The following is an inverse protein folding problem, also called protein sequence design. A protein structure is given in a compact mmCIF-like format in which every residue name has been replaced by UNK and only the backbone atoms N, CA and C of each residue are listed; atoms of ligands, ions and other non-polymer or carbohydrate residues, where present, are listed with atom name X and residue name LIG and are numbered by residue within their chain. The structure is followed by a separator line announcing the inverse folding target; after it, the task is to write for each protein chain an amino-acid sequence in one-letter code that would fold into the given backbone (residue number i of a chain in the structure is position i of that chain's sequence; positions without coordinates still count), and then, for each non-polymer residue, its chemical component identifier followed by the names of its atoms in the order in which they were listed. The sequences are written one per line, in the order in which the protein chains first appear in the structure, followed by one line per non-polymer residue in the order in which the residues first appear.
data_IF_047687159376
#
_entry.id   IF_047687159376
#
_cell.length_a   1.000
_cell.length_b   1.000
_cell.length_c   1.000
_cell.angle_alpha   90.00
_cell.angle_beta   90.00
_cell.angle_gamma   90.00
#
_symmetry.space_group_name_H-M   'P 1'
#
loop_
_entity.id
_entity.type
_entity.pdbx_description
1 polymer ?
#
# COMPACT_ATOMS: atom_id res chain seq x y z
N UNK A 1 -13.03 -48.67 35.41
CA UNK A 1 -12.65 -48.75 33.88
C UNK A 1 -12.26 -47.64 33.39
N UNK A 2 -11.57 -47.66 32.56
CA UNK A 2 -10.98 -46.52 32.25
C UNK A 2 -11.21 -46.44 30.92
N UNK A 3 -12.09 -45.06 30.32
CA UNK A 3 -12.34 -44.81 29.05
C UNK A 3 -10.93 -43.72 28.17
N UNK A 4 -10.27 -44.31 27.62
CA UNK A 4 -9.33 -43.74 26.51
C UNK A 4 -10.19 -42.91 25.59
N UNK A 5 -9.66 -41.75 25.58
CA UNK A 5 -9.70 -40.52 24.35
C UNK A 5 -9.00 -40.87 23.61
N UNK A 6 -9.74 -41.43 22.31
CA UNK A 6 -8.60 -41.76 20.93
C UNK A 6 -8.54 -40.24 20.58
N UNK A 7 -7.25 -39.34 20.46
CA UNK A 7 -6.51 -38.40 20.15
C UNK A 7 -6.49 -38.54 18.72
N UNK A 8 -6.91 -37.75 17.31
CA UNK A 8 -6.42 -37.53 15.96
C UNK A 8 -5.89 -36.91 15.91
N UNK A 9 -4.44 -37.19 15.14
CA UNK A 9 -3.68 -36.35 14.80
C UNK A 9 -4.29 -35.52 14.10
N UNK A 10 -4.16 -33.80 14.78
CA UNK A 10 -4.51 -32.57 13.99
C UNK A 10 -3.88 -32.40 12.60
N UNK A 11 -3.62 -32.59 11.49
CA UNK A 11 -3.07 -32.15 10.51
C UNK A 11 -2.71 -30.20 9.94
N UNK A 12 -1.80 -29.94 10.72
CA UNK A 12 -1.55 -28.48 10.41
C UNK A 12 -1.64 -28.27 9.23
N UNK A 13 -2.07 -27.54 8.57
CA UNK A 13 -1.76 -26.53 7.31
C UNK A 13 -0.21 -26.44 6.91
N UNK A 14 0.47 -27.06 6.11
CA UNK A 14 1.78 -26.47 6.02
C UNK A 14 0.89 -25.35 4.89
N UNK A 15 1.60 -24.34 5.13
CA UNK A 15 1.67 -22.98 4.03
C UNK A 15 2.67 -22.72 3.42
N UNK A 16 2.85 -23.62 2.21
CA UNK A 16 3.99 -23.49 1.19
C UNK A 16 3.61 -22.29 1.14
N UNK A 17 4.57 -20.86 1.31
CA UNK A 17 4.70 -19.87 0.75
C UNK A 17 4.42 -19.88 -1.01
N UNK A 18 3.36 -19.41 -1.60
CA UNK A 18 3.11 -19.27 -2.71
C UNK A 18 4.09 -18.16 -3.67
N UNK A 19 5.26 -18.47 -4.48
CA UNK A 19 5.84 -17.72 -5.05
C UNK A 19 5.22 -16.04 -5.55
N UNK A 20 5.18 -15.31 -4.67
CA UNK A 20 4.82 -13.73 -5.15
C UNK A 20 5.57 -13.49 -6.10
N UNK A 21 4.94 -13.21 -7.69
CA UNK A 21 5.77 -12.70 -8.34
C UNK A 21 5.89 -11.78 -8.13
N UNK A 22 7.19 -11.10 -8.19
CA UNK A 22 7.85 -9.57 -7.33
C UNK A 22 7.68 -8.53 -8.31
N UNK A 23 6.72 -7.71 -7.52
CA UNK A 23 6.76 -5.96 -8.54
C UNK A 23 8.04 -5.68 -9.07
N UNK A 24 8.07 -4.86 -9.89
CA UNK A 24 9.62 -4.68 -10.19
C UNK A 24 9.30 -3.08 -10.21
N UNK A 25 10.28 -3.06 -8.73
CA UNK A 25 10.57 -2.03 -8.32
C UNK A 25 11.09 -1.43 -9.57
N UNK A 26 11.36 0.35 -9.94
CA UNK A 26 11.60 0.95 -10.68
C UNK A 26 12.34 2.23 -10.03
N UNK A 27 12.33 1.97 -9.04
CA UNK A 27 13.12 3.40 -8.04
C UNK A 27 13.25 2.06 -6.63
N UNK A 28 14.28 2.47 -5.79
CA UNK A 28 14.38 1.77 -4.78
C UNK A 28 13.48 2.07 -3.58
N UNK A 29 13.21 1.44 -2.50
CA UNK A 29 12.05 2.17 -1.31
C UNK A 29 12.95 3.73 -1.06
N UNK A 30 12.51 4.55 -0.46
CA UNK A 30 13.00 5.79 -0.17
C UNK A 30 11.96 6.39 0.70
N UNK A 31 12.88 6.61 1.96
CA UNK A 31 12.21 7.36 3.58
C UNK A 31 11.88 8.68 3.05
N UNK A 32 10.82 9.47 3.28
CA UNK A 32 10.52 11.05 3.48
C UNK A 32 9.87 11.00 4.78
N UNK A 33 10.46 12.76 4.86
CA UNK A 33 9.19 13.37 6.32
C UNK A 33 8.76 14.50 6.07
N UNK A 34 7.30 14.38 5.89
CA UNK A 34 6.53 15.52 5.67
C UNK A 34 5.55 16.17 6.74
N UNK A 35 5.51 16.86 7.17
CA UNK A 35 4.84 17.56 8.43
C UNK A 35 4.77 16.80 9.68
N UNK A 36 6.32 16.31 9.97
CA UNK A 36 6.72 15.26 10.92
C UNK A 36 5.67 13.98 11.09
N UNK A 37 5.59 13.21 9.95
CA UNK A 37 4.84 12.24 9.29
C UNK A 37 5.80 11.69 8.36
N UNK A 38 6.67 10.35 8.93
CA UNK A 38 7.19 9.39 7.83
C UNK A 38 6.86 8.09 7.00
N UNK A 39 7.03 8.58 5.79
CA UNK A 39 6.39 8.04 4.82
C UNK A 39 7.29 6.88 4.17
N UNK A 40 7.46 5.66 3.84
CA UNK A 40 8.39 4.77 2.75
C UNK A 40 7.31 4.90 1.57
N UNK A 41 8.17 5.03 0.46
CA UNK A 41 7.64 5.04 -1.03
C UNK A 41 8.39 4.21 -1.31
N UNK A 42 7.80 3.30 -2.94
CA UNK A 42 8.39 3.01 -3.98
C UNK A 42 8.22 2.91 -5.75
N UNK A 43 8.55 3.29 -6.61
CA UNK A 43 7.70 3.70 -7.69
C UNK A 43 7.88 2.16 -8.49
N UNK A 44 6.78 1.56 -9.27
CA UNK A 44 6.65 0.40 -9.42
C UNK A 44 6.12 -0.17 -10.78
N UNK A 45 6.69 -0.79 -11.60
CA UNK A 45 5.96 -0.86 -12.67
C UNK A 45 4.71 -2.11 -12.28
N UNK A 46 3.18 -1.76 -12.64
CA UNK A 46 2.15 -2.68 -12.08
C UNK A 46 2.61 -4.29 -13.23
N UNK A 47 2.23 -5.31 -12.12
CA UNK A 47 2.61 -6.56 -12.58
C UNK A 47 1.34 -6.69 -14.00
N UNK A 48 1.26 -7.86 -15.17
CA UNK A 48 0.02 -7.29 -15.81
C UNK A 48 -1.30 -8.32 -15.25
N UNK A 49 -1.54 -9.08 -14.19
CA UNK A 49 -2.58 -8.96 -13.29
C UNK A 49 -2.95 -7.97 -12.78
N UNK A 50 -2.28 -7.08 -12.40
CA UNK A 50 -2.44 -5.55 -11.60
C UNK A 50 -3.13 -4.48 -12.51
N UNK A 51 -2.48 -4.55 -13.63
CA UNK A 51 -2.41 -3.94 -14.54
C UNK A 51 -3.87 -4.03 -15.49
N UNK A 52 -4.93 -5.17 -15.25
CA UNK A 52 -6.47 -5.94 -15.63
C UNK A 52 -7.33 -5.00 -14.71
N UNK A 53 -6.72 -4.78 -12.99
CA UNK A 53 -7.75 -3.81 -12.15
C UNK A 53 -7.28 -2.80 -12.06
N UNK A 54 -6.55 -2.08 -12.41
CA UNK A 54 -5.99 -0.79 -13.13
C UNK A 54 -7.00 0.09 -14.44
N UNK A 55 -7.35 -1.33 -15.28
CA UNK A 55 -8.44 -1.36 -16.47
C UNK A 55 -9.76 -0.91 -16.32
N UNK A 56 -10.04 -1.71 -14.92
CA UNK A 56 -11.19 -1.53 -14.69
C UNK A 56 -11.62 -0.17 -13.42
N UNK A 57 -10.37 0.37 -13.03
CA UNK A 57 -10.65 1.67 -11.77
C UNK A 57 -10.43 2.40 -12.75
N UNK A 58 -9.30 2.86 -14.05
CA UNK A 58 -8.79 3.64 -14.82
C UNK A 58 -9.08 3.88 -16.13
N UNK A 59 -10.50 3.28 -16.79
CA UNK A 59 -10.77 2.74 -18.18
C UNK A 59 -10.31 3.86 -19.55
N UNK A 60 -10.12 5.24 -19.17
CA UNK A 60 -9.39 5.71 -19.85
C UNK A 60 -8.17 6.07 -20.39
N UNK A 61 -7.32 5.49 -19.33
CA UNK A 61 -5.77 4.91 -19.51
C UNK A 61 -5.01 3.66 -19.64
N UNK A 62 -3.95 3.41 -20.30
CA UNK A 62 -3.48 2.69 -21.02
C UNK A 62 -2.54 1.88 -19.49
N UNK A 63 -2.83 1.04 -19.07
CA UNK A 63 -2.46 0.70 -17.60
C UNK A 63 -0.78 0.22 -17.66
N UNK A 64 -0.62 -0.29 -19.20
CA UNK A 64 0.80 -0.37 -19.64
C UNK A 64 1.67 0.67 -19.45
N UNK A 65 1.12 1.87 -19.34
CA UNK A 65 2.39 3.19 -18.91
C UNK A 65 1.94 3.42 -18.16
N UNK A 66 1.28 3.11 -16.83
CA UNK A 66 0.93 3.30 -15.14
C UNK A 66 2.12 2.98 -14.71
N UNK A 67 2.73 4.23 -13.64
CA UNK A 67 3.48 3.72 -12.71
C UNK A 67 2.62 3.57 -11.21
N UNK A 68 2.70 2.75 -10.42
CA UNK A 68 2.41 2.54 -9.44
C UNK A 68 3.68 3.01 -8.17
N UNK A 69 2.66 3.89 -7.33
CA UNK A 69 3.40 4.10 -6.02
C UNK A 69 2.93 3.92 -4.39
N UNK A 70 3.22 2.32 -4.03
CA UNK A 70 2.86 2.36 -2.91
C UNK A 70 3.18 3.13 -1.91
N UNK A 71 2.91 3.64 -1.13
CA UNK A 71 2.74 4.51 0.03
C UNK A 71 2.94 3.73 1.68
N UNK A 72 3.49 3.66 2.51
CA UNK A 72 3.76 3.06 3.73
C UNK A 72 3.58 4.32 5.09
N UNK A 73 2.57 4.20 5.51
CA UNK A 73 2.86 5.42 6.52
C UNK A 73 3.04 4.38 7.82
N UNK A 74 4.10 5.23 8.87
CA UNK A 74 4.04 4.78 10.02
C UNK A 74 3.02 5.05 11.00
N UNK A 75 2.59 3.98 11.83
CA UNK A 75 1.17 4.28 12.38
C UNK A 75 1.78 4.21 13.85
N UNK A 76 1.53 4.27 15.29
CA UNK A 76 1.20 4.49 16.29
C UNK A 76 0.98 2.88 16.62
N UNK A 77 -0.26 2.57 16.50
CA UNK A 77 -1.16 1.98 16.79
C UNK A 77 -1.47 0.71 15.85
N UNK A 78 -1.28 -1.01 16.31
CA UNK A 78 -1.81 -2.00 15.17
C UNK A 78 -3.20 -1.32 14.70
N UNK A 79 -3.08 -1.31 13.43
CA UNK A 79 -4.36 -1.04 12.02
C UNK A 79 -5.05 -2.24 12.03
N UNK A 80 -4.48 -3.55 12.39
CA UNK A 80 -5.20 -4.49 12.01
C UNK A 80 -6.55 -4.86 12.95
N UNK A 81 -6.26 -4.13 14.57
CA UNK A 81 -6.79 -4.25 15.62
C UNK A 81 -8.31 -3.72 14.92
N UNK A 82 -9.12 -3.60 16.53
CA UNK A 82 -10.85 -2.72 16.28
C UNK A 82 -11.09 -1.80 17.27
N UNK A 83 -11.38 -0.46 17.07
CA UNK A 83 -11.71 0.35 18.14
C UNK A 83 -11.24 1.77 17.90
N UNK A 84 -11.97 2.65 18.86
CA UNK A 84 -12.15 3.95 18.51
C UNK A 84 -10.72 4.99 18.17
N UNK A 85 -9.78 4.43 18.77
CA UNK A 85 -8.17 4.84 18.41
C UNK A 85 -7.75 4.38 17.31
N UNK A 86 -8.17 3.36 16.53
CA UNK A 86 -7.32 2.83 15.84
C UNK A 86 -8.31 3.59 14.13
N UNK A 87 -9.73 3.60 14.45
CA UNK A 87 -10.47 4.39 13.66
C UNK A 87 -10.07 6.10 13.30
N UNK A 88 -10.01 6.76 14.60
CA UNK A 88 -9.03 8.24 14.35
C UNK A 88 -8.10 8.08 13.78
N UNK A 89 -6.68 7.28 14.36
CA UNK A 89 -5.76 7.57 13.46
C UNK A 89 -5.70 6.56 12.23
N UNK A 90 -6.58 6.07 11.71
CA UNK A 90 -6.70 6.10 9.89
C UNK A 90 -7.39 6.87 9.42
N UNK A 91 -8.53 8.45 9.88
CA UNK A 91 -8.79 8.76 9.40
C UNK A 91 -7.97 10.08 9.44
N UNK A 92 -6.98 10.12 10.78
CA UNK A 92 -6.32 10.93 10.36
C UNK A 92 -4.67 11.17 9.50
N UNK A 93 -4.30 9.63 9.28
CA UNK A 93 -3.73 8.71 8.47
C UNK A 93 -4.18 9.69 6.84
N UNK A 94 -5.37 9.05 6.47
CA UNK A 94 -6.21 9.49 5.48
C UNK A 94 -5.65 10.99 5.01
N UNK A 95 -6.28 11.54 6.29
CA UNK A 95 -6.12 13.21 5.76
C UNK A 95 -4.76 13.98 5.20
N UNK A 96 -3.81 13.19 6.08
CA UNK A 96 -2.45 13.36 6.29
C UNK A 96 -1.94 13.37 4.41
N UNK A 97 -2.31 11.81 3.96
CA UNK A 97 -1.94 11.93 2.26
C UNK A 97 -2.79 13.21 1.32
N UNK A 98 -4.23 13.26 1.71
CA UNK A 98 -5.28 13.89 0.99
C UNK A 98 -4.88 15.26 0.98
N UNK A 99 -4.69 15.64 2.04
CA UNK A 99 -4.88 17.33 2.39
C UNK A 99 -3.25 17.84 2.04
N UNK A 100 -2.66 17.00 3.11
CA UNK A 100 -0.99 17.58 3.17
C UNK A 100 0.00 17.21 2.10
N UNK A 101 -0.31 16.53 1.56
CA UNK A 101 1.27 16.24 0.67
C UNK A 101 0.84 16.30 -1.39
N UNK A 102 -0.40 17.10 -1.51
CA UNK A 102 -0.43 16.73 -2.82
C UNK A 102 -0.71 15.89 -3.95
N UNK A 103 -0.09 14.47 -3.35
CA UNK A 103 0.13 12.92 -3.79
C UNK A 103 -1.36 12.81 -4.88
N UNK A 104 -2.53 12.76 -4.35
CA UNK A 104 -3.80 12.49 -4.96
C UNK A 104 -4.43 13.60 -5.47
N UNK A 105 -3.80 14.91 -5.85
CA UNK A 105 -4.71 15.81 -6.79
C UNK A 105 -3.98 15.93 -7.78
N UNK A 106 -4.87 15.26 -8.66
CA UNK A 106 -4.70 15.14 -10.02
C UNK A 106 -4.53 16.64 -10.39
N UNK A 107 -3.49 17.26 -10.88
CA UNK A 107 -3.37 18.26 -11.43
C UNK A 107 -3.47 17.92 -12.81
N UNK A 108 -4.97 18.24 -13.48
CA UNK A 108 -5.35 18.60 -15.18
C UNK A 108 -4.13 19.59 -15.57
N UNK A 109 -3.75 19.03 -16.73
CA UNK A 109 -2.58 19.35 -17.00
C UNK A 109 -2.46 21.09 -17.01
N UNK A 110 -1.19 21.54 -16.91
CA UNK A 110 -0.52 23.01 -17.24
C UNK A 110 0.40 23.00 -15.61
N UNK A 111 1.39 23.69 -16.02
CA UNK A 111 2.36 24.02 -15.04
C UNK A 111 3.34 22.88 -14.55
N UNK A 112 3.87 22.50 -15.22
CA UNK A 112 5.23 21.93 -14.96
C UNK A 112 6.69 23.01 -15.38
N UNK A 113 6.71 23.87 -14.84
CA UNK A 113 7.41 24.84 -14.37
C UNK A 113 7.91 25.20 -13.10
N UNK A 114 9.02 26.02 -12.56
CA UNK A 114 9.28 26.27 -11.02
C UNK A 114 9.35 25.03 -10.31
N UNK A 115 10.07 24.17 -10.06
CA UNK A 115 10.76 24.32 -8.96
C UNK A 115 12.39 23.88 -9.26
N UNK A 116 13.04 24.93 -9.69
CA UNK A 116 14.61 24.98 -9.46
C UNK A 116 14.80 26.12 -8.69
N UNK A 117 15.49 26.39 -7.58
CA UNK A 117 16.18 27.65 -6.90
C UNK A 117 15.52 27.69 -5.26
N UNK A 118 15.86 27.77 -4.38
CA UNK A 118 15.38 28.23 -3.12
C UNK A 118 16.22 27.65 -2.14
#
# INVERSE_FOLDING_TARGET
MSTAVDALPQTTPTHVPRPTRATVALHPPTRSRYRGTEYEWTVCAPPVRFQRELARIFPERDPGKMHVVPMVQRCNNDLIGVGAQVDVEKDEMLERVSLGGGWGRVRGGRDADELESG
#
